data_IF_194134535510
#
_entry.id   IF_194134535510
#
_cell.length_a   1.000
_cell.length_b   1.000
_cell.length_c   1.000
_cell.angle_alpha   90.00
_cell.angle_beta   90.00
_cell.angle_gamma   90.00
#
_symmetry.space_group_name_H-M   'P 1'
#
loop_
_entity.id
_entity.type
_entity.pdbx_description
1 polymer ?
#
# COMPACT_ATOMS: atom_id res chain seq x y z
N UNK A 1 -13.19 2.40 -10.33
CA UNK A 1 -13.68 1.38 -9.43
C UNK A 1 -12.49 -0.03 -9.38
N UNK A 2 -12.10 -0.14 -8.41
CA UNK A 2 -10.75 -0.55 -8.47
C UNK A 2 -10.38 -1.44 -7.53
N UNK A 3 -9.17 -1.65 -6.63
CA UNK A 3 -8.62 -2.55 -5.79
C UNK A 3 -9.03 -2.32 -4.77
N UNK A 4 -9.44 -1.28 -4.32
CA UNK A 4 -10.25 -1.16 -2.64
C UNK A 4 -11.84 -1.75 -2.52
N UNK A 5 -12.49 -2.09 -3.92
CA UNK A 5 -13.38 -3.60 -3.31
C UNK A 5 -12.67 -4.36 -2.88
N UNK A 6 -11.71 -5.14 -4.02
CA UNK A 6 -11.11 -6.64 -3.78
C UNK A 6 -11.12 -6.59 -1.97
N UNK A 7 -10.31 -5.32 -1.42
CA UNK A 7 -10.03 -5.00 -0.36
C UNK A 7 -11.27 -5.04 0.97
N UNK A 8 -12.32 -4.61 0.37
CA UNK A 8 -13.64 -4.52 1.20
C UNK A 8 -14.57 -5.76 0.99
N UNK A 9 -14.10 -6.41 -0.02
CA UNK A 9 -14.83 -7.42 0.07
C UNK A 9 -13.86 -8.62 1.20
N UNK A 10 -12.57 -8.39 0.85
CA UNK A 10 -11.90 -9.77 1.95
C UNK A 10 -12.34 -9.31 3.11
N UNK A 11 -12.42 -7.97 3.52
CA UNK A 11 -12.88 -7.69 5.28
C UNK A 11 -14.13 -8.38 5.24
N UNK A 12 -15.16 -8.25 4.24
CA UNK A 12 -16.98 -8.66 4.90
C UNK A 12 -16.53 -10.11 4.80
N UNK A 13 -15.88 -11.20 3.82
CA UNK A 13 -15.19 -12.28 3.61
C UNK A 13 -14.88 -12.74 5.38
N UNK A 14 -13.76 -12.19 6.00
CA UNK A 14 -13.86 -11.96 7.13
C UNK A 14 -14.50 -11.94 8.60
N UNK A 15 -15.53 -11.29 8.20
CA UNK A 15 -16.58 -11.12 8.84
C UNK A 15 -16.67 -10.09 9.38
N UNK A 16 -15.95 -8.51 8.91
CA UNK A 16 -16.15 -7.53 9.07
C UNK A 16 -17.46 -6.85 7.98
N UNK A 17 -17.84 -5.55 9.15
CA UNK A 17 -18.66 -4.61 8.05
C UNK A 17 -17.94 -3.49 7.12
N UNK A 18 -17.88 -4.17 5.78
CA UNK A 18 -17.43 -3.74 4.63
C UNK A 18 -17.73 -1.98 4.35
N UNK A 19 -19.01 -2.03 4.37
CA UNK A 19 -19.74 -0.71 4.10
C UNK A 19 -19.39 0.45 5.48
N UNK A 20 -19.48 -0.21 6.74
CA UNK A 20 -19.06 0.52 8.34
C UNK A 20 -17.54 1.14 7.72
N UNK A 21 -16.53 0.19 7.07
CA UNK A 21 -15.09 0.62 6.91
C UNK A 21 -15.33 1.51 5.48
N UNK A 22 -15.60 1.68 4.77
CA UNK A 22 -15.80 2.33 3.55
C UNK A 22 -16.59 3.84 4.04
N UNK A 23 -17.19 3.87 4.73
CA UNK A 23 -18.09 5.13 5.41
C UNK A 23 -17.21 5.85 6.22
N UNK A 24 -16.16 5.05 7.37
CA UNK A 24 -15.28 5.90 8.37
C UNK A 24 -14.68 7.10 7.96
N UNK A 25 -14.99 7.79 9.39
CA UNK A 25 -15.05 8.82 9.10
C UNK A 25 -14.59 9.92 9.86
N UNK A 26 -14.47 9.13 11.90
CA UNK A 26 -14.21 9.37 12.61
C UNK A 26 -12.70 8.84 13.36
N UNK A 27 -12.19 9.99 14.17
CA UNK A 27 -11.17 9.17 14.75
C UNK A 27 -10.74 7.78 15.25
N UNK A 28 -11.46 7.12 15.47
CA UNK A 28 -11.56 5.86 15.94
C UNK A 28 -12.18 5.14 15.07
N UNK A 29 -12.24 5.19 14.02
CA UNK A 29 -12.82 4.03 12.49
C UNK A 29 -11.99 4.94 11.66
N UNK A 30 -11.41 5.97 11.17
CA UNK A 30 -10.25 6.05 9.83
C UNK A 30 -9.28 5.48 9.85
N UNK A 31 -8.61 5.69 8.88
CA UNK A 31 -7.36 5.09 8.87
C UNK A 31 -6.19 5.89 9.82
N UNK A 32 -4.94 5.25 9.92
CA UNK A 32 -4.38 5.51 11.00
C UNK A 32 -3.39 7.18 10.47
N UNK A 33 -2.82 7.90 11.77
CA UNK A 33 -2.46 8.77 11.18
C UNK A 33 -1.51 8.52 10.48
N UNK A 34 -0.41 8.13 10.46
CA UNK A 34 0.79 7.11 9.38
C UNK A 34 -0.04 6.85 8.41
N UNK A 35 -1.14 6.32 7.96
CA UNK A 35 -2.05 6.05 6.51
C UNK A 35 -1.95 7.73 6.08
N UNK A 36 -2.99 8.35 6.80
CA UNK A 36 -3.61 9.95 6.30
C UNK A 36 -2.60 10.79 5.71
N UNK A 37 -1.33 11.01 6.74
CA UNK A 37 -0.17 11.09 6.05
C UNK A 37 0.66 11.24 4.99
N UNK A 38 1.04 9.98 4.90
CA UNK A 38 1.31 8.89 3.62
C UNK A 38 0.35 9.81 2.60
N UNK A 39 -0.84 9.18 2.42
CA UNK A 39 -1.64 9.93 1.77
C UNK A 39 -1.68 11.24 1.11
N UNK A 40 -1.72 12.16 2.42
CA UNK A 40 -1.61 13.42 1.98
C UNK A 40 -0.32 13.82 1.01
N UNK A 41 0.95 13.12 1.91
CA UNK A 41 2.67 13.38 1.33
C UNK A 41 2.31 13.37 -0.14
N UNK A 42 2.05 11.78 -0.97
CA UNK A 42 1.22 11.67 -2.11
C UNK A 42 1.06 12.71 -3.09
N UNK A 43 -0.22 13.33 -2.34
CA UNK A 43 -1.23 14.34 -3.22
C UNK A 43 -0.15 15.81 -3.08
N UNK A 44 0.24 16.20 -2.00
CA UNK A 44 1.50 17.12 -1.77
C UNK A 44 2.64 17.33 -3.27
N UNK A 45 2.95 16.05 -3.02
CA UNK A 45 3.87 15.96 -3.81
C UNK A 45 3.75 15.96 -5.46
N UNK A 46 2.60 15.43 -5.64
CA UNK A 46 1.89 15.72 -6.90
C UNK A 46 1.46 17.18 -7.16
N UNK A 47 1.03 17.69 -6.49
CA UNK A 47 0.37 18.77 -6.65
C UNK A 47 1.20 20.26 -6.96
N UNK A 48 1.79 20.16 -5.81
CA UNK A 48 2.86 21.21 -5.15
C UNK A 48 4.65 21.21 -5.57
N UNK A 49 5.04 19.81 -5.61
CA UNK A 49 6.38 19.61 -5.45
C UNK A 49 6.89 19.09 -7.10
N UNK A 50 6.71 17.99 -7.00
CA UNK A 50 7.34 17.23 -8.24
C UNK A 50 6.10 16.05 -8.72
N UNK A 51 5.50 15.56 -9.81
CA UNK A 51 5.09 14.97 -9.50
C UNK A 51 5.66 13.70 -10.14
N UNK A 52 6.66 13.74 -10.48
CA UNK A 52 8.15 12.33 -10.61
C UNK A 52 8.53 11.50 -9.23
N UNK A 53 8.02 12.76 -8.08
CA UNK A 53 8.25 12.26 -6.93
C UNK A 53 7.15 11.18 -6.49
N UNK A 54 5.95 11.10 -7.46
CA UNK A 54 4.97 10.11 -6.53
C UNK A 54 5.72 8.83 -6.90
N UNK A 55 6.38 8.72 -8.30
CA UNK A 55 7.05 7.47 -8.67
C UNK A 55 7.86 6.38 -7.57
N UNK A 56 8.25 7.45 -6.47
CA UNK A 56 8.90 7.07 -5.32
C UNK A 56 7.66 6.27 -4.24
N UNK A 57 6.28 6.84 -4.38
CA UNK A 57 5.21 5.71 -3.80
C UNK A 57 5.34 4.09 -3.99
N UNK A 58 5.21 4.09 -5.53
CA UNK A 58 5.06 3.26 -6.39
C UNK A 58 6.45 2.33 -6.18
N UNK A 59 7.28 2.69 -6.22
CA UNK A 59 8.61 1.43 -5.99
C UNK A 59 8.19 0.89 -4.57
N UNK A 60 8.60 1.74 -3.33
CA UNK A 60 7.90 1.14 -1.97
C UNK A 60 7.03 0.33 -2.25
N UNK A 61 5.74 0.50 -2.69
CA UNK A 61 4.14 -0.21 -3.00
C UNK A 61 4.37 -1.35 -3.88
N UNK A 62 5.10 -1.47 -4.86
CA UNK A 62 5.08 -2.28 -5.79
C UNK A 62 6.59 -3.06 -5.33
N UNK A 63 7.62 -2.62 -4.85
CA UNK A 63 9.02 -3.12 -4.66
C UNK A 63 8.54 -4.35 -3.49
N UNK A 64 7.82 -3.69 -2.19
CA UNK A 64 7.81 -4.40 -0.65
C UNK A 64 7.02 -5.75 -0.55
N UNK A 65 5.55 -5.01 -1.28
CA UNK A 65 4.25 -5.71 -1.26
C UNK A 65 4.21 -6.96 -1.43
N UNK A 66 4.97 -7.32 -2.87
CA UNK A 66 4.83 -8.15 -3.65
C UNK A 66 5.64 -9.60 -3.12
N UNK A 67 6.57 -9.49 -2.43
CA UNK A 67 7.70 -10.67 -2.05
C UNK A 67 6.58 -10.69 -0.99
N UNK A 68 6.79 -10.09 -0.20
CA UNK A 68 5.22 -10.18 1.22
C UNK A 68 4.53 -10.32 1.19
N UNK A 69 3.50 -10.13 0.44
CA UNK A 69 1.83 -10.39 0.15
C UNK A 69 1.71 -11.61 -0.24
N UNK A 70 2.23 -12.58 -1.14
CA UNK A 70 2.40 -13.88 -1.35
C UNK A 70 2.28 -14.71 -0.40
N UNK A 71 3.89 -14.99 0.25
CA UNK A 71 3.71 -15.28 1.11
C UNK A 71 3.32 -15.20 2.65
N UNK A 72 2.80 -13.85 3.12
CA UNK A 72 1.86 -13.58 4.45
C UNK A 72 0.68 -14.28 3.82
N UNK A 73 0.31 -13.85 2.82
CA UNK A 73 -1.34 -13.92 2.71
C UNK A 73 -1.67 -15.78 2.61
N UNK A 74 -0.63 -16.61 2.02
CA UNK A 74 -0.86 -18.31 2.48
C UNK A 74 -0.76 -18.05 3.74
N UNK A 75 0.00 -18.08 4.58
CA UNK A 75 0.60 -18.02 5.87
C UNK A 75 -0.27 -17.76 6.57
N UNK A 76 -1.60 -16.43 6.30
CA UNK A 76 -2.50 -15.76 7.14
C UNK A 76 -3.89 -16.95 7.15
N UNK A 77 -4.09 -17.05 5.53
CA UNK A 77 -4.89 -17.78 5.06
C UNK A 77 -5.11 -19.35 5.98
N UNK A 78 -4.38 -19.74 6.16
CA UNK A 78 -4.04 -21.08 6.88
C UNK A 78 -3.75 -21.14 8.05
N UNK A 79 -3.24 -20.10 8.89
CA UNK A 79 -3.03 -20.06 10.22
C UNK A 79 -4.43 -19.74 10.98
N UNK A 80 -5.07 -18.93 10.16
CA UNK A 80 -6.43 -18.09 10.48
C UNK A 80 -7.52 -18.82 10.17
N UNK A 81 -7.51 -20.19 9.29
CA UNK A 81 -8.19 -20.77 8.82
C UNK A 81 -9.37 -19.88 7.84
N UNK A 82 -8.94 -19.17 7.41
CA UNK A 82 -9.63 -18.36 6.23
C UNK A 82 -9.87 -18.84 4.98
N UNK A 83 -11.25 -18.54 4.18
CA UNK A 83 -11.28 -19.01 2.66
C UNK A 83 -10.13 -18.12 1.83
N UNK A 84 -9.81 -18.81 1.00
CA UNK A 84 -9.43 -18.08 -0.01
C UNK A 84 -10.18 -16.85 -0.93
N UNK A 85 -10.98 -16.84 -1.02
CA UNK A 85 -12.05 -15.50 -1.04
C UNK A 85 -11.79 -14.36 -0.56
N UNK A 86 -11.15 -14.54 1.05
CA UNK A 86 -10.78 -13.82 1.74
C UNK A 86 -9.23 -12.76 1.37
N UNK A 87 -8.57 -13.37 0.37
CA UNK A 87 -7.68 -12.97 0.35
C UNK A 87 -7.76 -12.25 -1.05
N UNK A 88 -8.57 -11.81 -2.10
CA UNK A 88 -8.86 -11.76 -3.53
C UNK A 88 -8.01 -10.26 -3.61
N UNK A 89 -7.56 -9.84 -2.98
CA UNK A 89 -6.92 -8.41 -2.93
C UNK A 89 -5.50 -8.51 -3.07
N UNK A 90 -4.63 -9.66 -2.03
CA UNK A 90 -3.64 -9.98 -1.87
C UNK A 90 -2.85 -11.40 -2.64
N UNK A 91 -3.84 -12.16 -3.58
CA UNK A 91 -3.58 -13.04 -4.45
C UNK A 91 -3.73 -12.66 -5.40
N UNK A 92 -4.27 -11.20 -5.95
CA UNK A 92 -4.46 -10.74 -7.15
C UNK A 92 -3.19 -10.34 -7.68
N UNK A 93 -2.17 -9.41 -6.50
CA UNK A 93 -1.34 -8.56 -6.68
C UNK A 93 -0.37 -9.18 -6.81
N UNK A 94 -0.28 -10.89 -6.14
CA UNK A 94 0.94 -12.03 -6.22
C UNK A 94 0.86 -12.36 -7.88
N UNK A 95 0.59 -12.10 -9.06
CA UNK A 95 0.10 -12.85 -10.11
C UNK A 95 0.04 -11.39 -11.12
N UNK A 96 0.27 -10.60 -10.32
CA UNK A 96 0.14 -9.17 -11.57
C UNK A 96 1.89 -8.87 -11.77
N UNK A 97 2.34 -8.87 -10.96
CA UNK A 97 3.56 -8.41 -10.22
C UNK A 97 5.36 -7.96 -10.88
N UNK A 98 5.37 -9.26 -11.93
CA UNK A 98 6.40 -9.09 -12.97
C UNK A 98 6.59 -8.01 -13.86
N UNK A 99 5.01 -7.57 -14.88
CA UNK A 99 4.77 -6.59 -15.31
C UNK A 99 4.64 -5.38 -14.64
N UNK A 100 4.15 -5.15 -13.66
CA UNK A 100 3.86 -3.92 -12.88
C UNK A 100 5.57 -3.50 -12.55
N UNK A 101 6.46 -4.27 -12.13
CA UNK A 101 7.83 -3.81 -11.83
C UNK A 101 8.68 -3.91 -13.46
N UNK A 102 8.50 -4.35 -13.81
CA UNK A 102 9.05 -4.08 -15.59
C UNK A 102 8.11 -2.96 -15.92
N UNK A 103 7.21 -2.47 -15.85
CA UNK A 103 6.32 -0.95 -16.17
C UNK A 103 7.17 -0.16 -15.76
N UNK A 104 7.45 -0.22 -14.25
CA UNK A 104 7.74 1.03 -13.41
C UNK A 104 9.28 0.97 -14.12
N UNK A 105 10.12 -0.07 -14.00
CA UNK A 105 11.33 0.47 -14.44
C UNK A 105 11.22 1.39 -15.84
N UNK A 106 10.34 0.43 -16.64
CA UNK A 106 10.11 1.31 -18.60
C UNK A 106 10.04 2.59 -18.29
N UNK A 107 9.18 2.82 -16.91
CA UNK A 107 8.46 4.40 -16.95
C UNK A 107 9.70 5.20 -16.06
N UNK A 108 10.34 5.05 -15.26
CA UNK A 108 11.42 5.36 -14.25
C UNK A 108 13.03 5.84 -15.51
N UNK A 109 13.48 4.77 -16.42
CA UNK A 109 14.50 4.88 -17.15
C UNK A 109 14.27 6.01 -17.86
N UNK A 110 12.88 6.11 -18.38
CA UNK A 110 12.55 7.77 -19.16
C UNK A 110 13.20 9.15 -18.36
N UNK A 111 13.28 9.12 -17.24
CA UNK A 111 13.61 9.99 -16.46
C UNK A 111 15.13 10.25 -16.56
N UNK A 112 15.33 11.48 -17.33
CA UNK A 112 16.77 12.21 -17.41
C UNK A 112 17.19 13.17 -16.75
N UNK A 113 16.09 14.26 -16.45
CA UNK A 113 16.43 15.10 -15.53
C UNK A 113 16.93 14.75 -14.04
N UNK A 114 17.86 15.57 -13.50
CA UNK A 114 18.67 15.61 -12.73
C UNK A 114 18.31 15.10 -11.08
N UNK A 115 17.48 17.04 -11.33
CA UNK A 115 16.43 16.64 -10.45
C UNK A 115 15.24 16.60 -10.50
N UNK A 116 14.49 15.65 -11.41
CA UNK A 116 13.44 14.63 -11.28
C UNK A 116 14.15 13.42 -10.58
N UNK A 117 15.28 13.18 -10.63
CA UNK A 117 15.80 11.95 -10.07
C UNK A 117 15.86 11.87 -8.70
N UNK A 118 16.08 13.21 -8.74
CA UNK A 118 16.63 13.61 -6.82
C UNK A 118 15.81 13.89 -6.49
N UNK A 119 14.03 14.25 -6.67
CA UNK A 119 12.95 14.23 -6.32
C UNK A 119 12.57 12.70 -5.91
N UNK A 120 12.63 12.08 -6.99
CA UNK A 120 11.97 10.59 -6.55
C UNK A 120 12.63 9.66 -5.97
N UNK A 121 14.20 10.01 -6.22
CA UNK A 121 15.06 9.15 -4.80
C UNK A 121 14.43 10.17 -3.67
N UNK A 122 14.43 11.05 -2.66
CA UNK A 122 13.87 11.55 -1.97
C UNK A 122 12.75 11.24 -1.45
N UNK A 123 11.98 11.10 -2.51
CA UNK A 123 10.04 10.90 -2.41
C UNK A 123 10.79 9.31 -1.86
N UNK A 124 10.99 8.60 -2.42
CA UNK A 124 11.68 7.09 -2.66
C UNK A 124 11.55 6.99 -0.96
N UNK A 125 12.63 7.08 -0.57
CA UNK A 125 13.57 7.35 1.04
C UNK A 125 11.88 7.81 2.27
N UNK A 126 11.10 8.77 1.73
CA UNK A 126 9.78 9.07 2.61
C UNK A 126 9.14 8.14 2.50
N UNK A 127 8.77 7.67 1.53
CA UNK A 127 7.89 6.64 1.07
C UNK A 127 8.16 5.38 2.64
N UNK A 128 9.31 5.17 2.34
CA UNK A 128 9.61 3.69 3.25
C UNK A 128 9.49 4.03 4.30
N UNK A 129 9.50 5.25 4.56
CA UNK A 129 9.63 5.89 6.18
C UNK A 129 8.09 5.44 6.86
N UNK A 130 7.76 6.17 5.81
CA UNK A 130 5.74 6.44 5.86
C UNK A 130 5.22 5.10 5.31
N UNK A 131 5.37 4.40 5.07
CA UNK A 131 5.08 2.73 5.06
C UNK A 131 5.26 1.99 6.16
N UNK A 132 6.66 1.93 6.50
CA UNK A 132 6.85 1.50 7.85
C UNK A 132 6.30 1.77 9.17
N UNK A 133 6.11 3.40 9.06
CA UNK A 133 4.91 3.70 10.54
C UNK A 133 3.60 3.25 10.32
N UNK A 134 2.90 3.10 9.11
CA UNK A 134 1.83 2.61 9.16
C UNK A 134 1.79 0.94 10.15
N UNK A 135 3.01 -0.21 9.80
CA UNK A 135 3.33 -1.17 10.31
C UNK A 135 3.11 -0.99 12.10
N UNK A 136 4.13 -0.08 12.21
CA UNK A 136 4.61 0.27 13.84
C UNK A 136 3.21 0.39 13.97
N UNK A 137 2.70 1.46 13.51
CA UNK A 137 1.26 1.84 14.20
C UNK A 137 0.21 0.77 14.41
N UNK A 138 0.13 -0.70 13.38
CA UNK A 138 -0.77 -1.95 13.80
C UNK A 138 -0.30 -2.69 14.96
N UNK A 139 1.14 -2.78 14.88
CA UNK A 139 1.84 -3.63 15.79
C UNK A 139 1.75 -2.84 17.04
N UNK A 140 1.79 -1.49 17.74
CA UNK A 140 1.11 -1.22 18.92
C UNK A 140 0.07 -1.16 19.08
N UNK A 141 -1.16 -1.18 18.49
CA UNK A 141 -2.46 -1.34 18.50
C UNK A 141 -2.49 -2.91 18.66
N UNK A 142 -2.18 -3.49 18.14
CA UNK A 142 -2.89 -5.27 18.20
C UNK A 142 -1.74 -5.97 18.53
N UNK A 143 -0.25 -5.81 19.29
CA UNK A 143 0.62 -6.84 19.46
C UNK A 143 1.48 -6.50 21.23
N UNK A 144 0.48 -5.45 21.67
CA UNK A 144 1.30 -5.26 23.10
C UNK A 144 0.38 -6.19 23.91
N UNK A 145 1.01 -7.65 24.28
CA UNK A 145 0.60 -8.36 25.49
C UNK A 145 1.78 -8.35 26.54
#
# INVERSE_FOLDING_TARGET
MGHQEWVLNDIETCGGDKEAVRHSSTAATSASIATEVMVAYAYDMINRVNPVGFFGMVLVLEGTSTAVATQAGETLMHSLNLPKKAFSYLLSHGSLDISHVSFYESLVNQITSPEDQAALIHSAKIFYRLYGDIFRTIQAEYMQN
#
